data_IF_605023171655
#
_entry.id   IF_605023171655
#
_cell.length_a   1.000
_cell.length_b   1.000
_cell.length_c   1.000
_cell.angle_alpha   90.00
_cell.angle_beta   90.00
_cell.angle_gamma   90.00
#
_symmetry.space_group_name_H-M   'P 1'
#
loop_
_entity.id
_entity.type
_entity.pdbx_description
1 polymer ?
#
# COMPACT_ATOMS: atom_id res chain seq x y z
N UNK A 1 16.01 8.95 -11.04
CA UNK A 1 16.63 7.93 -12.20
C UNK A 1 16.13 6.68 -12.26
N UNK A 2 16.02 5.66 -12.78
CA UNK A 2 15.56 4.36 -13.07
C UNK A 2 16.53 3.74 -12.40
N UNK A 3 15.84 2.31 -12.34
CA UNK A 3 16.61 1.17 -11.52
C UNK A 3 16.62 1.53 -9.87
N UNK A 4 15.97 2.24 -9.49
CA UNK A 4 15.78 2.62 -7.71
C UNK A 4 15.13 1.32 -7.69
N UNK A 5 15.65 0.56 -5.92
CA UNK A 5 15.81 -0.30 -5.03
C UNK A 5 15.48 -0.19 -3.89
N UNK A 6 14.67 -0.79 -2.91
CA UNK A 6 14.50 -0.53 -1.59
C UNK A 6 15.07 -2.28 -1.11
N UNK A 7 16.04 -2.18 -0.69
CA UNK A 7 15.82 -3.90 -0.36
C UNK A 7 16.32 -3.98 1.43
N UNK A 8 15.27 -5.17 2.24
CA UNK A 8 15.53 -5.29 3.13
C UNK A 8 15.93 -4.36 4.10
N UNK A 9 15.05 -2.80 3.62
CA UNK A 9 14.80 -1.74 4.78
C UNK A 9 13.68 -2.68 5.50
N UNK A 10 14.04 -1.15 7.18
CA UNK A 10 13.22 -1.03 8.06
C UNK A 10 12.46 0.57 8.47
N UNK A 11 11.49 0.59 8.09
CA UNK A 11 10.68 1.89 8.54
C UNK A 11 9.92 2.21 9.65
N UNK A 12 10.27 2.79 10.50
CA UNK A 12 9.25 2.82 12.10
C UNK A 12 9.31 4.22 12.63
N UNK A 13 8.22 4.60 13.58
CA UNK A 13 8.35 5.65 14.11
C UNK A 13 8.39 6.83 13.33
N UNK A 14 8.35 6.70 12.23
CA UNK A 14 8.15 8.35 11.78
C UNK A 14 7.31 8.64 11.42
N UNK A 15 6.89 10.29 11.93
CA UNK A 15 5.80 11.00 11.81
C UNK A 15 4.79 10.75 11.12
N UNK A 16 5.65 10.21 9.84
CA UNK A 16 4.58 10.35 8.92
C UNK A 16 4.52 8.65 8.10
N UNK A 17 4.39 8.71 7.20
CA UNK A 17 4.89 7.39 5.98
C UNK A 17 6.30 6.62 6.15
N UNK A 18 6.04 5.19 5.86
CA UNK A 18 7.39 4.39 6.25
C UNK A 18 8.03 4.56 4.94
N UNK A 19 7.38 4.31 4.14
CA UNK A 19 7.84 4.22 2.09
C UNK A 19 6.99 5.13 1.66
N UNK A 20 7.36 5.98 0.66
CA UNK A 20 6.67 6.90 0.06
C UNK A 20 7.22 7.31 -0.73
N UNK A 21 6.95 6.50 -2.10
CA UNK A 21 7.01 7.22 -3.63
C UNK A 21 6.27 8.06 -4.56
N UNK A 22 5.50 8.91 -3.77
CA UNK A 22 4.90 9.69 -4.47
C UNK A 22 5.88 10.95 -5.48
N UNK A 23 5.48 10.91 -6.51
CA UNK A 23 6.09 12.20 -7.60
C UNK A 23 7.23 11.30 -8.26
N UNK A 24 6.90 9.68 -8.00
CA UNK A 24 8.34 9.15 -8.52
C UNK A 24 7.92 9.14 -10.40
N UNK A 25 8.97 9.97 -11.29
CA UNK A 25 8.87 9.74 -12.21
C UNK A 25 9.19 8.32 -13.20
N UNK A 26 9.71 7.70 -12.18
CA UNK A 26 10.27 5.88 -13.05
C UNK A 26 9.84 4.68 -11.92
N UNK A 27 9.62 3.64 -12.06
CA UNK A 27 9.79 2.62 -11.51
C UNK A 27 10.14 2.51 -10.49
N UNK A 28 9.81 2.00 -9.27
CA UNK A 28 10.71 2.00 -8.07
C UNK A 28 10.16 0.18 -7.47
N UNK A 29 10.88 0.02 -6.64
CA UNK A 29 11.09 -1.45 -6.50
C UNK A 29 11.49 -1.49 -4.92
N UNK A 30 10.12 -2.26 -3.91
CA UNK A 30 10.41 -2.03 -2.70
C UNK A 30 10.39 -3.56 -2.52
N UNK A 31 11.59 -4.09 -1.75
CA UNK A 31 11.23 -5.49 -1.35
C UNK A 31 11.91 -5.58 -0.41
N UNK A 32 11.55 -6.88 0.46
CA UNK A 32 12.28 -7.63 2.06
C UNK A 32 11.72 -6.55 2.82
N UNK A 33 11.06 -5.42 2.40
CA UNK A 33 11.03 -4.57 3.43
C UNK A 33 10.28 -4.22 4.49
N UNK A 34 10.30 -3.82 5.44
CA UNK A 34 9.17 -3.47 6.65
C UNK A 34 8.92 -2.21 7.32
N UNK A 35 7.67 -2.20 7.07
CA UNK A 35 7.11 -0.69 7.63
C UNK A 35 6.07 -0.64 9.00
N UNK A 36 6.41 -0.49 9.95
CA UNK A 36 5.21 -0.43 11.68
C UNK A 36 5.53 0.74 12.07
N UNK A 37 4.30 0.54 13.10
CA UNK A 37 4.22 1.95 14.21
C UNK A 37 4.85 3.20 13.51
N UNK A 38 4.45 3.58 11.89
CA UNK A 38 4.70 4.81 11.65
C UNK A 38 3.19 5.49 11.76
N UNK A 39 3.35 7.32 11.59
CA UNK A 39 2.83 7.98 12.14
C UNK A 39 2.00 8.17 13.58
N UNK A 40 2.83 7.80 14.71
CA UNK A 40 3.50 7.42 16.00
C UNK A 40 4.37 8.21 16.39
N UNK A 41 4.15 8.68 17.48
CA UNK A 41 5.11 9.54 18.30
C UNK A 41 5.64 8.35 18.97
N UNK A 42 7.27 7.69 19.20
CA UNK A 42 7.89 6.91 19.96
C UNK A 42 7.48 6.93 21.21
N UNK A 43 6.77 5.72 21.85
CA UNK A 43 6.77 5.55 23.09
C UNK A 43 4.69 4.76 23.30
N UNK A 44 4.06 4.56 21.81
CA UNK A 44 2.72 4.77 22.16
C UNK A 44 1.85 4.64 21.05
N UNK A 45 0.94 3.59 20.59
CA UNK A 45 0.15 4.05 19.47
C UNK A 45 -1.17 4.79 20.01
N UNK A 46 -0.99 6.03 20.91
CA UNK A 46 -2.33 6.63 21.35
C UNK A 46 -1.87 7.98 20.91
N UNK A 47 -0.58 8.50 20.45
CA UNK A 47 -0.32 9.93 19.87
C UNK A 47 0.06 9.74 18.57
N UNK A 48 -0.62 9.86 17.76
CA UNK A 48 -0.70 10.01 16.29
C UNK A 48 0.41 11.52 15.95
N UNK A 49 1.08 11.25 14.77
CA UNK A 49 1.98 12.27 14.44
C UNK A 49 1.60 12.80 13.24
N UNK A 50 1.61 11.70 12.06
CA UNK A 50 0.86 12.14 10.97
C UNK A 50 0.44 10.99 10.05
N UNK A 51 0.28 11.09 8.71
CA UNK A 51 -0.32 10.07 8.11
C UNK A 51 -0.45 8.64 8.30
N UNK A 52 0.95 8.49 8.50
CA UNK A 52 1.09 6.40 8.47
C UNK A 52 1.06 5.52 8.01
N UNK A 53 1.35 6.05 7.03
CA UNK A 53 1.36 4.52 5.94
C UNK A 53 2.02 3.74 6.04
N UNK A 54 2.20 2.67 5.89
CA UNK A 54 3.10 1.78 5.66
C UNK A 54 4.47 1.50 4.82
N UNK A 55 3.37 1.38 3.61
CA UNK A 55 4.04 1.56 1.93
C UNK A 55 2.95 2.19 0.92
N UNK A 56 3.08 4.00 0.90
CA UNK A 56 2.73 4.55 0.02
C UNK A 56 3.43 4.22 -1.30
N UNK A 57 2.68 3.69 -2.51
CA UNK A 57 3.25 3.45 -3.36
C UNK A 57 3.29 4.32 -4.69
N UNK A 58 3.14 5.63 -5.11
CA UNK A 58 2.88 6.51 -5.74
C UNK A 58 1.80 7.64 -5.69
N UNK A 59 1.63 7.46 -6.68
CA UNK A 59 0.61 9.39 -6.84
C UNK A 59 1.19 10.58 -7.57
N UNK A 60 0.39 11.01 -7.58
CA UNK A 60 1.04 12.53 -8.00
C UNK A 60 0.21 13.64 -7.30
N UNK A 61 -0.42 13.22 -6.51
CA UNK A 61 -0.52 14.53 -5.87
C UNK A 61 -2.67 14.57 -6.67
N UNK A 62 -3.44 15.22 -5.70
CA UNK A 62 -4.96 15.73 -6.07
C UNK A 62 -4.68 16.98 -6.53
N UNK A 63 -3.60 18.02 -7.15
CA UNK A 63 -3.79 19.56 -8.25
C UNK A 63 -4.23 19.15 -9.57
N UNK A 64 -4.73 20.47 -9.52
CA UNK A 64 -5.21 20.42 -10.84
C UNK A 64 -4.12 20.45 -11.95
N UNK A 65 -2.86 20.52 -11.78
CA UNK A 65 -1.53 20.64 -12.50
C UNK A 65 -0.73 19.12 -12.30
N UNK A 66 -0.95 18.48 -12.74
CA UNK A 66 -0.21 16.57 -12.76
C UNK A 66 1.37 17.38 -12.72
N UNK A 67 2.00 16.37 -11.78
CA UNK A 67 3.49 16.00 -12.24
C UNK A 67 4.13 14.94 -12.48
N UNK A 68 2.80 14.76 -13.58
CA UNK A 68 3.07 12.56 -13.72
C UNK A 68 3.70 13.08 -14.92
N UNK A 69 4.65 11.86 -15.00
CA UNK A 69 5.26 11.55 -16.39
C UNK A 69 4.24 11.25 -17.62
N UNK A 70 4.89 11.51 -18.80
CA UNK A 70 3.87 10.85 -19.85
C UNK A 70 3.79 9.45 -19.66
N UNK A 71 4.40 8.66 -19.58
CA UNK A 71 3.99 7.21 -19.25
C UNK A 71 4.15 6.92 -17.66
N UNK A 72 2.84 6.49 -16.80
CA UNK A 72 3.26 6.23 -16.09
C UNK A 72 3.60 5.13 -15.11
N UNK A 73 4.49 4.77 -14.05
CA UNK A 73 5.33 4.05 -13.99
C UNK A 73 4.74 2.98 -13.07
N UNK A 74 4.45 1.66 -13.43
CA UNK A 74 4.27 0.63 -12.50
C UNK A 74 5.08 0.07 -11.58
N UNK A 75 4.94 0.61 -10.06
CA UNK A 75 5.84 0.43 -8.79
C UNK A 75 5.30 -0.84 -8.53
N UNK A 76 6.84 -1.73 -8.43
CA UNK A 76 6.57 -2.81 -7.60
C UNK A 76 6.83 -2.71 -5.69
N UNK A 77 5.86 -3.86 -5.03
CA UNK A 77 6.37 -3.78 -3.84
C UNK A 77 6.07 -5.64 -3.88
N UNK A 78 7.24 -6.13 -3.11
CA UNK A 78 7.08 -7.48 -2.80
C UNK A 78 7.86 -7.90 -1.50
N UNK A 79 7.22 -8.82 -1.33
CA UNK A 79 7.75 -9.35 0.03
C UNK A 79 7.47 -8.99 0.92
N UNK A 80 6.84 -7.93 1.06
CA UNK A 80 6.85 -6.74 2.53
C UNK A 80 6.34 -7.01 3.65
N UNK A 81 6.22 -6.38 4.56
CA UNK A 81 5.48 -6.55 5.99
C UNK A 81 5.27 -5.48 6.40
N UNK A 82 3.50 -5.10 6.32
CA UNK A 82 3.14 -3.82 7.23
C UNK A 82 2.08 -4.36 8.17
N UNK A 83 2.64 -3.47 9.60
CA UNK A 83 1.49 -3.75 11.00
C UNK A 83 2.22 -2.77 11.32
N UNK A 84 0.98 -2.34 12.70
CA UNK A 84 0.59 -1.42 13.39
C UNK A 84 1.05 0.56 12.84
N UNK A 85 0.83 0.69 12.19
CA UNK A 85 1.06 1.55 11.51
C UNK A 85 -0.62 2.66 11.37
N UNK A 86 -0.41 4.19 11.63
CA UNK A 86 -1.21 4.55 11.92
C UNK A 86 -2.85 4.75 11.09
N UNK A 87 -2.75 4.68 10.08
CA UNK A 87 -3.50 4.50 8.57
C UNK A 87 -3.38 2.99 7.98
N UNK A 88 -2.46 3.41 6.51
CA UNK A 88 -3.31 1.86 5.78
C UNK A 88 -1.69 1.08 5.89
N UNK A 89 -1.63 0.38 6.13
CA UNK A 89 -0.65 -0.49 5.42
C UNK A 89 0.22 -0.80 4.04
N UNK A 90 -0.93 -1.08 3.10
CA UNK A 90 -0.37 -0.64 1.94
C UNK A 90 -1.05 -0.09 1.27
N UNK A 91 -0.78 1.12 0.42
CA UNK A 91 -1.60 1.98 -0.23
C UNK A 91 -1.34 2.66 -1.55
N UNK A 92 -2.32 2.50 -2.40
CA UNK A 92 -1.73 3.05 -3.86
C UNK A 92 -1.66 4.30 -4.13
N UNK A 93 -2.34 5.44 -3.27
CA UNK A 93 -2.10 6.77 -3.34
C UNK A 93 -2.39 7.55 -4.43
N UNK A 94 -3.90 7.46 -4.79
CA UNK A 94 -4.13 8.27 -5.86
C UNK A 94 -3.42 7.78 -7.58
N UNK A 95 -2.80 6.82 -7.53
CA UNK A 95 -1.98 6.55 -8.39
C UNK A 95 -2.55 6.61 -9.74
N UNK A 96 -2.29 7.07 -10.55
CA UNK A 96 -3.37 6.99 -12.30
C UNK A 96 -2.85 5.89 -12.46
N UNK A 97 -2.25 4.77 -12.28
CA UNK A 97 -1.77 3.34 -13.14
C UNK A 97 -2.18 2.08 -12.36
N UNK A 98 -1.30 1.18 -12.82
CA UNK A 98 -1.34 -0.02 -11.47
C UNK A 98 -0.17 -0.43 -11.24
N UNK A 99 -0.32 -0.45 -9.77
CA UNK A 99 0.90 -1.45 -9.20
C UNK A 99 1.20 -2.94 -9.00
N UNK A 100 2.30 -3.56 -8.83
CA UNK A 100 2.42 -4.76 -8.43
C UNK A 100 2.79 -4.90 -7.23
N UNK A 101 1.76 -5.64 -6.39
CA UNK A 101 1.81 -6.12 -4.94
C UNK A 101 1.59 -7.86 -5.28
N UNK A 102 3.19 -7.93 -4.63
CA UNK A 102 3.24 -9.85 -4.63
C UNK A 102 3.52 -9.96 -3.15
N UNK A 103 3.24 -11.26 -2.76
CA UNK A 103 4.05 -11.95 -1.32
C UNK A 103 4.17 -11.08 -0.22
N UNK A 104 3.41 -9.79 0.07
CA UNK A 104 2.96 -9.09 0.93
C UNK A 104 1.86 -9.44 2.04
N UNK A 105 2.39 -9.43 3.15
CA UNK A 105 1.59 -8.96 4.93
C UNK A 105 1.29 -8.17 5.47
N UNK A 106 0.22 -7.74 5.78
CA UNK A 106 -0.51 -6.90 6.14
C UNK A 106 -1.18 -7.42 7.48
N UNK A 107 -1.06 -6.28 8.82
CA UNK A 107 -1.44 -6.66 10.24
C UNK A 107 -2.00 -5.29 10.84
N UNK A 108 -3.15 -5.73 11.17
CA UNK A 108 -3.44 -4.67 12.35
C UNK A 108 -3.06 -3.08 11.69
N UNK A 109 -2.95 -2.87 11.00
CA UNK A 109 -3.75 -1.32 10.41
C UNK A 109 -4.78 -0.70 10.24
N UNK A 110 -5.23 0.19 10.31
CA UNK A 110 -6.85 0.52 10.47
C UNK A 110 -6.99 -0.17 8.90
N UNK A 111 -6.47 0.25 7.88
CA UNK A 111 -6.98 -0.84 6.29
C UNK A 111 -5.46 -1.56 6.20
N UNK A 112 -5.27 -2.56 6.45
CA UNK A 112 -4.27 -3.26 5.29
C UNK A 112 -4.18 -3.06 4.12
N UNK A 113 -4.94 -2.70 2.90
CA UNK A 113 -4.64 -2.47 1.72
C UNK A 113 -5.88 -1.17 1.33
N UNK A 114 -5.09 -0.76 0.72
CA UNK A 114 -6.04 0.34 -0.15
C UNK A 114 -5.60 0.87 -1.39
N UNK A 115 -6.54 0.56 -2.33
CA UNK A 115 -6.04 0.42 -3.68
C UNK A 115 -6.31 1.81 -4.54
N UNK A 116 -6.90 2.53 -3.67
CA UNK A 116 -7.46 4.08 -3.78
C UNK A 116 -6.52 4.64 -5.18
N UNK A 117 -7.34 4.68 -6.71
CA UNK A 117 -6.31 5.43 -8.13
C UNK A 117 -7.35 6.80 -8.14
N UNK A 118 -6.42 7.34 -8.86
CA UNK A 118 -6.62 8.85 -9.19
C UNK A 118 -7.64 8.27 -10.54
N UNK A 119 -8.49 8.87 -11.37
CA UNK A 119 -9.04 8.85 -12.82
C UNK A 119 -8.07 8.45 -13.49
N UNK A 120 -7.31 9.65 -14.26
CA UNK A 120 -6.29 9.85 -15.31
C UNK A 120 -5.49 10.72 -14.83
N UNK A 121 -4.49 10.97 -15.41
CA UNK A 121 -3.06 11.88 -15.51
C UNK A 121 -3.99 13.42 -15.04
N UNK A 122 -4.84 13.71 -16.14
CA UNK A 122 -5.71 15.10 -16.49
C UNK A 122 -7.22 15.18 -15.52
N UNK A 123 -7.44 13.90 -15.09
CA UNK A 123 -8.02 14.24 -14.04
C UNK A 123 -8.19 13.44 -12.77
N UNK A 124 -8.28 14.93 -11.77
CA UNK A 124 -7.53 14.63 -10.39
C UNK A 124 -8.90 14.14 -9.30
N UNK A 125 -9.20 12.64 -9.89
CA UNK A 125 -10.66 12.63 -9.43
C UNK A 125 -10.29 11.51 -8.71
N UNK A 126 -10.92 10.83 -7.55
CA UNK A 126 -10.57 9.75 -6.88
C UNK A 126 -11.59 8.66 -7.32
N UNK A 127 -11.13 7.66 -7.64
CA UNK A 127 -12.00 6.35 -8.24
C UNK A 127 -11.24 4.78 -8.18
N UNK A 128 -12.10 3.98 -7.51
CA UNK A 128 -11.95 2.65 -7.24
C UNK A 128 -10.82 2.47 -8.11
N UNK A 129 -9.71 1.71 -7.48
CA UNK A 129 -8.04 0.80 -8.02
C UNK A 129 -8.82 0.26 -9.38
N UNK A 130 -7.96 0.15 -10.39
CA UNK A 130 -7.52 -0.05 -11.24
C UNK A 130 -6.25 -0.82 -12.01
N UNK A 131 -6.05 -1.87 -12.97
CA UNK A 131 -4.72 -1.79 -13.43
C UNK A 131 -3.87 -2.81 -12.28
N UNK A 132 -4.14 -2.79 -11.36
CA UNK A 132 -3.29 -3.49 -10.11
C UNK A 132 -3.29 -5.23 -10.44
N UNK A 133 -1.97 -5.47 -9.80
CA UNK A 133 -1.62 -6.72 -10.35
C UNK A 133 -1.55 -7.25 -8.67
N UNK A 134 -2.44 -7.74 -7.87
CA UNK A 134 -2.17 -8.43 -6.35
C UNK A 134 -2.18 -9.61 -6.71
N UNK A 135 -0.63 -9.97 -6.12
CA UNK A 135 -1.11 -11.68 -6.29
C UNK A 135 -0.31 -12.59 -4.96
N UNK A 136 -0.45 -13.19 -3.75
CA UNK A 136 -0.06 -13.86 -2.72
C UNK A 136 0.19 -13.31 -1.91
N UNK A 137 -1.00 -12.22 -1.21
CA UNK A 137 -0.63 -11.13 -0.40
C UNK A 137 -1.49 -11.80 0.79
N UNK A 138 -0.96 -11.54 2.07
CA UNK A 138 -1.86 -11.99 3.15
C UNK A 138 -2.50 -10.56 4.06
N UNK A 139 -3.86 -10.77 4.18
CA UNK A 139 -4.14 -9.79 5.29
C UNK A 139 -4.60 -10.33 6.40
N UNK A 140 -4.46 -10.03 7.56
CA UNK A 140 -4.91 -10.49 9.08
C UNK A 140 -4.97 -9.06 9.63
N UNK A 141 -6.27 -10.26 10.53
CA UNK A 141 -7.00 -8.24 11.84
C UNK A 141 -6.63 -7.04 11.15
N UNK A 142 -7.24 -6.50 10.22
CA UNK A 142 -7.60 -4.98 10.31
C UNK A 142 -8.09 -4.83 11.23
N UNK A 143 -7.46 -3.22 12.31
CA UNK A 143 -8.08 -2.75 13.06
C UNK A 143 -9.31 -1.75 13.10
N UNK A 144 -9.79 -1.92 11.74
CA UNK A 144 -11.39 -1.41 11.34
C UNK A 144 -11.66 -2.85 11.11
N UNK A 145 -12.77 -2.84 11.28
CA UNK A 145 -13.40 -4.19 11.05
C UNK A 145 -13.76 -3.84 9.27
N UNK A 146 -13.68 -5.58 8.82
CA UNK A 146 -13.68 -5.78 7.13
C UNK A 146 -12.91 -5.18 6.23
N UNK A 147 -11.80 -4.31 6.57
CA UNK A 147 -10.89 -3.17 6.19
C UNK A 147 -9.26 -4.16 5.29
N UNK A 148 -9.92 -5.60 5.40
CA UNK A 148 -8.98 -6.11 4.60
C UNK A 148 -8.03 -5.21 3.41
N UNK A 149 -9.04 -5.00 2.46
CA UNK A 149 -8.88 -4.31 1.59
C UNK A 149 -10.19 -3.19 0.95
N UNK A 150 -9.38 -2.08 0.35
CA UNK A 150 -11.08 -1.23 0.20
C UNK A 150 -10.48 -0.39 -1.18
N UNK A 151 -11.55 0.28 -1.73
CA UNK A 151 -11.51 1.40 -2.69
C UNK A 151 -10.62 0.29 -3.63
N UNK A 152 -10.80 -0.72 -4.54
CA UNK A 152 -10.63 -1.65 -5.70
C UNK A 152 -11.87 -1.70 -6.57
N UNK A 153 -11.32 -1.76 -7.68
CA UNK A 153 -12.14 -2.10 -9.06
C UNK A 153 -11.69 -3.59 -9.30
N UNK A 154 -12.23 -4.65 -8.42
CA UNK A 154 -11.83 -6.23 -8.80
C UNK A 154 -11.71 -6.35 -10.06
N UNK A 155 -12.79 -6.36 -11.41
CA UNK A 155 -12.97 -6.15 -12.31
C UNK A 155 -11.90 -5.69 -13.58
N UNK A 156 -11.10 -5.15 -13.26
CA UNK A 156 -9.99 -4.08 -13.64
C UNK A 156 -8.73 -4.27 -13.25
N UNK A 157 -8.81 -5.35 -12.17
CA UNK A 157 -7.04 -5.61 -11.54
C UNK A 157 -7.16 -7.19 -12.01
N UNK A 158 -5.90 -7.76 -11.95
CA UNK A 158 -5.15 -9.01 -12.25
C UNK A 158 -5.24 -9.83 -10.87
N UNK A 159 -6.06 -10.21 -10.56
CA UNK A 159 -6.12 -11.11 -8.52
C UNK A 159 -6.13 -12.48 -8.55
N UNK A 160 -4.90 -12.85 -7.97
CA UNK A 160 -4.83 -14.19 -7.54
C UNK A 160 -4.08 -14.57 -6.03
N UNK A 161 -4.69 -15.47 -5.44
CA UNK A 161 -3.95 -16.14 -4.53
C UNK A 161 -4.13 -15.39 -2.66
N UNK A 162 -4.77 -14.16 -3.19
CA UNK A 162 -4.58 -13.38 -2.13
C UNK A 162 -6.05 -14.16 -0.40
N UNK A 163 -4.97 -13.59 0.62
CA UNK A 163 -6.06 -14.53 1.59
C UNK A 163 -7.25 -13.21 2.03
N UNK A 164 -7.86 -12.67 1.14
CA UNK A 164 -8.82 -11.76 1.06
C UNK A 164 -9.59 -11.71 -0.56
N UNK A 165 -8.67 -12.02 -1.20
CA UNK A 165 -9.41 -12.07 -2.52
C UNK A 165 -9.20 -13.01 -3.65
N UNK A 166 -9.63 -13.49 -4.85
CA UNK A 166 -11.61 -13.49 -4.80
C UNK A 166 -12.19 -13.76 -3.96
N UNK A 167 -11.56 -15.05 -3.25
CA UNK A 167 -12.57 -15.66 -2.15
C UNK A 167 -11.83 -15.11 -0.69
N UNK A 168 -12.00 -14.82 -0.06
CA UNK A 168 -11.86 -14.29 1.39
C UNK A 168 -11.13 -16.07 2.42
N UNK A 169 -10.50 -16.21 2.69
CA UNK A 169 -9.58 -17.19 3.72
C UNK A 169 -9.68 -16.73 5.05
N UNK A 170 -10.40 -17.82 5.75
CA UNK A 170 -10.64 -17.60 7.19
C UNK A 170 -8.93 -18.09 8.13
N UNK A 171 -8.75 -16.73 8.80
CA UNK A 171 -6.80 -17.10 9.02
C UNK A 171 -7.28 -16.69 10.52
N UNK A 172 -6.44 -17.30 11.65
CA UNK A 172 -6.85 -17.46 12.34
C UNK A 172 -5.18 -17.49 13.31
N UNK A 173 -5.16 -16.98 14.43
CA UNK A 173 -3.53 -16.57 15.04
C UNK A 173 -2.71 -18.33 15.18
N UNK A 174 -3.66 -19.33 14.76
CA UNK A 174 -2.83 -20.67 14.72
C UNK A 174 -2.17 -20.85 13.66
N UNK A 175 -2.49 -19.96 12.54
CA UNK A 175 -1.92 -20.19 11.10
C UNK A 175 -1.17 -19.50 10.98
N UNK A 176 0.04 -18.90 12.57
CA UNK A 176 1.08 -17.76 12.23
C UNK A 176 1.71 -18.62 13.25
N UNK A 177 1.48 -19.56 14.45
CA UNK A 177 2.07 -20.36 15.20
C UNK A 177 3.04 -21.72 14.82
N UNK A 178 4.26 -21.44 13.78
CA UNK A 178 4.78 -22.44 13.93
C UNK A 178 6.07 -22.42 14.27
#
# INVERSE_FOLDING_TARGET
>A
GSGNVFRGCRAWWNSDDGFDLIHSGQAVVIEQCWAFYNGYRPGGMSDKAGDGTGFKAGGYGMSSTPKAPEVIPMHEVKNCIAYYNSNKGFYANHHPGGILWSNNSSYMNPSNYCMLNRKSIEEAVDVAGYGHILTNNLSYSPRSAGKHIIDINESRCQIANNSFLPAAMTLTEADFLS
#
